data_IF_370524366570
#
_entry.id   IF_370524366570
#
_cell.length_a   1.000
_cell.length_b   1.000
_cell.length_c   1.000
_cell.angle_alpha   90.00
_cell.angle_beta   90.00
_cell.angle_gamma   90.00
#
_symmetry.space_group_name_H-M   'P 1'
#
loop_
_entity.id
_entity.type
_entity.pdbx_description
1 polymer ?
#
# COMPACT_ATOMS: atom_id res chain seq x y z
N UNK A 1 -20.08 -5.26 -4.31
CA UNK A 1 -19.15 -3.97 -4.54
C UNK A 1 -17.91 -4.33 -4.53
N UNK A 2 -16.79 -4.22 -5.41
CA UNK A 2 -15.67 -4.79 -5.62
C UNK A 2 -15.06 -3.56 -4.82
N UNK A 3 -14.94 -4.24 -3.15
CA UNK A 3 -13.90 -2.98 -2.80
C UNK A 3 -12.20 -3.02 -3.09
N UNK A 4 -11.78 -4.24 -3.82
CA UNK A 4 -10.80 -4.21 -4.56
C UNK A 4 -9.93 -3.89 -5.13
N UNK A 5 -10.70 -3.18 -6.04
CA UNK A 5 -10.63 -1.90 -6.79
C UNK A 5 -10.59 -0.54 -6.41
N UNK A 6 -11.12 -0.55 -5.12
CA UNK A 6 -11.05 1.26 -3.99
C UNK A 6 -10.09 1.21 -3.71
N UNK A 7 -9.29 0.16 -2.87
CA UNK A 7 -8.11 0.47 -2.12
C UNK A 7 -6.38 -0.10 -2.50
N UNK A 8 -5.50 0.68 -2.88
CA UNK A 8 -4.14 0.89 -3.20
C UNK A 8 -3.08 0.39 -2.32
N UNK A 9 -2.56 -0.62 -2.18
CA UNK A 9 -1.21 -1.11 -1.23
C UNK A 9 -0.50 -0.30 -1.55
N UNK A 10 0.38 0.40 -0.98
CA UNK A 10 1.17 1.25 -1.44
C UNK A 10 2.38 0.66 -0.35
N UNK A 11 3.95 0.56 -1.15
CA UNK A 11 4.90 0.07 -0.47
C UNK A 11 5.83 1.08 -0.44
N UNK A 12 6.80 1.68 0.40
CA UNK A 12 7.46 2.88 -0.43
C UNK A 12 9.32 1.65 0.19
N UNK A 13 9.59 2.26 -0.46
CA UNK A 13 11.50 1.50 -0.58
C UNK A 13 10.93 0.05 0.25
N UNK A 14 10.31 -0.99 -0.57
CA UNK A 14 10.35 -2.25 -0.17
C UNK A 14 11.54 -2.59 -0.35
N UNK A 15 12.72 -3.54 0.66
CA UNK A 15 14.08 -4.23 0.59
C UNK A 15 13.74 -5.30 0.15
N UNK A 16 12.65 -6.25 1.28
CA UNK A 16 12.91 -7.99 1.39
C UNK A 16 11.87 -8.54 0.28
N UNK A 17 12.21 -9.60 -0.51
CA UNK A 17 11.28 -9.52 -1.78
C UNK A 17 10.35 -10.60 -0.80
N UNK A 18 10.37 -11.37 -0.10
CA UNK A 18 10.20 -12.11 0.65
C UNK A 18 8.74 -11.17 1.56
N UNK A 19 8.79 -9.78 1.89
CA UNK A 19 7.95 -9.44 2.53
C UNK A 19 6.61 -8.69 1.06
N UNK A 20 7.00 -8.46 0.33
CA UNK A 20 6.33 -8.20 -0.71
C UNK A 20 5.73 -9.61 -1.30
N UNK A 21 5.67 -10.76 -1.39
CA UNK A 21 5.20 -11.85 -1.86
C UNK A 21 4.28 -12.02 -1.07
N UNK A 22 4.97 -11.97 0.35
CA UNK A 22 3.58 -12.53 1.45
C UNK A 22 2.36 -11.39 1.54
N UNK A 23 2.73 -10.11 1.30
CA UNK A 23 1.69 -9.09 0.77
C UNK A 23 0.83 -9.39 -0.29
N UNK A 24 1.38 -9.73 -1.41
CA UNK A 24 0.74 -9.98 -2.45
C UNK A 24 -0.39 -11.20 -2.13
N UNK A 25 0.34 -12.09 -1.42
CA UNK A 25 -0.63 -13.44 -1.35
C UNK A 25 -1.48 -12.86 -0.03
N UNK A 26 -1.24 -12.08 0.82
CA UNK A 26 -2.39 -11.34 1.95
C UNK A 26 -3.53 -10.35 0.58
N UNK A 27 -3.50 -10.01 0.27
CA UNK A 27 -4.08 -8.92 -0.79
C UNK A 27 -4.86 -10.06 -1.81
N UNK A 28 -4.21 -10.88 -2.24
CA UNK A 28 -5.06 -12.21 -3.30
C UNK A 28 -6.26 -12.80 -1.79
N UNK A 29 -5.63 -12.83 -0.34
CA UNK A 29 -7.16 -13.75 0.24
C UNK A 29 -8.00 -12.89 0.43
N UNK A 30 -7.89 -11.39 0.38
CA UNK A 30 -8.87 -9.95 0.85
C UNK A 30 -9.26 -9.53 0.21
N UNK A 31 -9.50 -10.22 -1.52
CA UNK A 31 -9.66 -9.26 -2.71
C UNK A 31 -9.14 -8.25 -3.41
N UNK A 32 -8.07 -8.01 -2.69
CA UNK A 32 -6.92 -6.64 -2.99
C UNK A 32 -6.27 -6.62 -4.18
N UNK A 33 -6.46 -5.80 -5.00
CA UNK A 33 -5.89 -6.06 -6.51
C UNK A 33 -5.07 -4.96 -6.74
N UNK A 34 -5.00 -4.04 -6.13
CA UNK A 34 -4.03 -2.60 -6.70
C UNK A 34 -2.59 -2.47 -5.57
N UNK A 35 -1.69 -3.54 -6.55
CA UNK A 35 -0.28 -2.93 -5.52
C UNK A 35 0.47 -1.95 -6.25
N UNK A 36 1.04 -1.25 -5.69
CA UNK A 36 2.07 -0.07 -5.62
C UNK A 36 3.34 0.08 -5.05
N UNK A 37 4.79 -0.61 -6.05
CA UNK A 37 5.78 -0.42 -5.59
C UNK A 37 6.49 1.20 -5.93
N UNK A 38 6.83 1.84 -4.69
CA UNK A 38 7.49 2.91 -5.04
C UNK A 38 9.06 2.86 -4.10
N UNK A 39 10.08 3.29 -5.27
CA UNK A 39 11.67 3.25 -5.50
C UNK A 39 12.11 1.63 -4.82
N UNK A 40 11.42 0.25 -5.28
CA UNK A 40 11.64 -0.76 -4.77
C UNK A 40 12.78 -1.39 -5.57
N UNK A 41 13.42 -1.85 -4.49
CA UNK A 41 15.07 -2.68 -4.68
C UNK A 41 15.07 -3.33 -5.89
N UNK A 42 15.62 -3.62 -7.13
CA UNK A 42 15.86 -4.70 -7.94
C UNK A 42 15.36 -5.90 -8.02
N UNK A 43 15.82 -6.39 -6.50
CA UNK A 43 15.48 -7.64 -6.21
C UNK A 43 14.24 -8.57 -6.06
N UNK A 44 13.04 -7.06 -5.28
CA UNK A 44 11.97 -7.33 -5.19
C UNK A 44 11.08 -7.53 -6.26
N UNK A 45 11.64 -6.13 -7.20
CA UNK A 45 10.92 -6.67 -8.56
C UNK A 45 10.84 -8.36 -9.52
N UNK A 46 12.15 -8.45 -9.13
CA UNK A 46 13.28 -9.60 -9.26
C UNK A 46 12.31 -11.18 -9.09
N UNK A 47 11.92 -11.22 -7.57
CA UNK A 47 12.35 -12.32 -6.42
C UNK A 47 10.77 -12.30 -5.90
N UNK A 48 10.06 -11.60 -5.95
CA UNK A 48 8.79 -11.89 -5.29
C UNK A 48 8.02 -12.21 -5.26
N UNK A 49 7.58 -12.67 -6.62
CA UNK A 49 6.70 -13.93 -7.30
C UNK A 49 7.33 -15.19 -6.52
N UNK A 50 8.05 -15.20 -5.83
CA UNK A 50 8.48 -16.84 -5.28
C UNK A 50 7.81 -16.93 -4.48
N UNK A 51 7.30 -16.03 -3.56
CA UNK A 51 7.08 -15.63 -2.47
C UNK A 51 5.57 -15.48 -2.41
N UNK A 52 4.68 -15.03 -3.34
CA UNK A 52 3.45 -14.95 -3.35
C UNK A 52 2.06 -15.99 -3.78
N UNK A 53 2.31 -17.84 -3.92
CA UNK A 53 1.82 -18.20 -4.33
C UNK A 53 0.35 -18.28 -5.17
N UNK A 54 -0.57 -18.26 -4.66
CA UNK A 54 -2.03 -17.57 -5.33
C UNK A 54 -2.11 -15.93 -5.46
N UNK A 55 -1.03 -15.59 -5.28
CA UNK A 55 -0.81 -13.79 -5.35
C UNK A 55 -0.34 -13.61 -6.17
N UNK A 56 0.47 -14.39 -7.24
CA UNK A 56 1.41 -13.56 -8.27
C UNK A 56 0.81 -13.03 -9.00
N UNK A 57 -0.64 -12.92 -9.75
CA UNK A 57 -1.04 -12.16 -10.40
C UNK A 57 -1.05 -10.41 -9.78
N UNK A 58 -1.32 -10.10 -8.75
CA UNK A 58 -1.25 -9.35 -7.85
C UNK A 58 -0.09 -8.39 -8.15
N UNK A 59 1.22 -9.37 -7.93
CA UNK A 59 2.54 -8.53 -8.73
C UNK A 59 2.56 -8.16 -10.26
N UNK A 60 2.10 -9.23 -11.04
CA UNK A 60 1.75 -9.01 -12.15
C UNK A 60 1.58 -7.58 -12.90
N UNK A 61 0.10 -7.09 -11.98
CA UNK A 61 -0.41 -6.14 -12.54
C UNK A 61 -0.04 -5.03 -11.06
N UNK A 62 1.36 -5.37 -10.87
CA UNK A 62 1.36 -3.74 -9.79
C UNK A 62 2.10 -2.80 -10.52
N UNK A 63 1.50 -1.37 -10.02
CA UNK A 63 2.13 -0.24 -10.85
C UNK A 63 3.78 0.16 -9.37
N UNK A 64 4.92 0.41 -10.36
CA UNK A 64 5.71 0.91 -10.37
C UNK A 64 6.40 2.32 -10.72
N UNK A 65 6.85 3.47 -8.90
CA UNK A 65 7.13 4.37 -9.41
C UNK A 65 8.35 5.14 -8.62
N UNK A 66 8.92 6.06 -9.14
CA UNK A 66 10.08 6.38 -8.69
C UNK A 66 10.24 7.46 -7.19
N UNK A 67 9.60 7.83 -7.39
CA UNK A 67 8.50 8.54 -5.81
C UNK A 67 7.38 8.61 -5.81
N UNK A 68 6.85 9.15 -4.49
CA UNK A 68 5.08 8.75 -3.52
C UNK A 68 4.43 10.00 -4.35
N UNK A 69 5.31 11.30 -4.66
CA UNK A 69 4.93 12.37 -5.25
C UNK A 69 4.31 12.46 -6.51
N UNK A 70 4.95 11.08 -7.38
CA UNK A 70 4.72 11.12 -8.54
C UNK A 70 3.55 9.95 -8.56
N UNK A 71 3.16 9.04 -7.87
CA UNK A 71 2.11 8.22 -7.77
C UNK A 71 0.71 9.19 -7.10
N UNK A 72 0.79 9.47 -6.24
CA UNK A 72 -0.23 10.42 -5.62
C UNK A 72 -0.72 11.90 -6.57
N UNK A 73 0.35 12.42 -7.59
CA UNK A 73 -0.35 12.53 -8.68
C UNK A 73 -0.71 11.69 -9.90
N UNK A 74 -0.24 10.68 -10.39
CA UNK A 74 -1.09 10.14 -11.51
C UNK A 74 -2.26 9.21 -10.66
N UNK A 75 -1.95 8.65 -9.83
CA UNK A 75 -3.61 8.28 -8.87
C UNK A 75 -4.35 8.75 -8.80
N UNK A 76 -4.36 10.55 -8.31
CA UNK A 76 -5.28 10.81 -7.70
C UNK A 76 -6.22 10.97 -6.90
N UNK A 77 -6.17 10.31 -5.63
CA UNK A 77 -6.44 9.45 -4.35
C UNK A 77 -7.41 10.48 -3.85
N UNK A 78 -8.72 10.15 -3.37
CA UNK A 78 -9.40 11.20 -2.37
C UNK A 78 -8.56 11.05 -1.01
N UNK A 79 -8.19 9.65 -0.62
CA UNK A 79 -7.18 9.98 0.47
C UNK A 79 -6.14 8.96 0.69
N UNK A 80 -5.28 9.42 1.52
CA UNK A 80 -4.01 8.85 1.33
C UNK A 80 -3.98 8.40 3.26
N UNK A 81 -3.72 7.67 3.47
CA UNK A 81 -3.04 7.16 4.69
C UNK A 81 -1.99 6.18 5.34
N UNK A 82 -1.47 7.12 6.04
CA UNK A 82 0.14 6.71 5.93
C UNK A 82 0.14 5.55 7.18
N UNK A 83 0.48 4.30 7.68
CA UNK A 83 0.71 3.83 8.72
C UNK A 83 2.35 4.17 9.55
N UNK A 84 2.47 4.20 11.01
CA UNK A 84 3.66 4.37 11.13
C UNK A 84 3.72 3.77 12.89
N UNK A 85 4.32 3.34 13.07
CA UNK A 85 4.81 2.80 13.98
C UNK A 85 4.96 3.66 15.91
N UNK A 86 4.93 4.45 15.56
CA UNK A 86 5.22 5.77 16.04
C UNK A 86 3.60 7.01 16.30
N UNK A 87 2.94 6.79 17.44
CA UNK A 87 2.07 7.79 17.81
C UNK A 87 2.88 9.21 17.80
N UNK A 88 2.55 9.90 16.93
CA UNK A 88 2.89 11.46 16.78
C UNK A 88 2.16 12.37 17.93
N UNK A 89 2.31 13.45 17.94
CA UNK A 89 1.43 14.16 18.88
C UNK A 89 -0.03 14.95 17.64
N UNK A 90 -1.23 14.58 17.55
CA UNK A 90 -2.21 14.70 17.15
C UNK A 90 -1.66 16.70 16.96
N UNK A 91 -1.86 16.82 15.00
CA UNK A 91 -1.40 17.89 14.93
C UNK A 91 -2.93 18.35 14.17
N UNK A 92 -2.79 19.68 13.63
CA UNK A 92 -3.95 20.11 12.68
C UNK A 92 -3.93 19.48 10.89
N UNK A 93 -2.61 18.67 10.78
CA UNK A 93 -2.22 17.98 9.56
C UNK A 93 -2.40 16.41 9.54
N UNK A 94 -2.29 16.39 11.15
CA UNK A 94 -1.93 14.61 11.12
C UNK A 94 -3.02 14.04 12.38
N UNK A 95 -4.31 13.57 11.17
CA UNK A 95 -4.97 12.43 12.60
C UNK A 95 -4.50 11.25 12.41
N UNK A 96 -4.36 10.87 13.93
CA UNK A 96 -4.39 9.54 13.79
C UNK A 96 -5.52 8.64 14.14
N UNK A 97 -5.70 7.80 13.56
CA UNK A 97 -6.92 6.95 13.37
C UNK A 97 -6.23 5.32 13.75
N UNK A 98 -7.53 4.45 14.22
CA UNK A 98 -7.10 3.28 14.33
C UNK A 98 -7.54 2.77 13.28
N UNK A 99 -7.17 1.30 12.66
CA UNK A 99 -7.85 0.80 11.83
C UNK A 99 -8.76 0.55 11.86
N UNK A 100 -9.89 0.83 13.08
CA UNK A 100 -11.01 0.43 13.09
C UNK A 100 -11.92 1.92 12.22
N UNK A 101 -10.97 3.06 13.15
CA UNK A 101 -12.18 4.70 12.69
C UNK A 101 -11.23 4.80 11.09
N UNK A 102 -10.36 4.28 10.86
CA UNK A 102 -9.92 4.29 9.15
C UNK A 102 -11.07 3.74 7.88
N UNK A 103 -11.78 2.37 8.91
CA UNK A 103 -12.58 1.67 7.90
C UNK A 103 -13.71 2.59 7.99
N UNK A 104 -14.06 2.99 9.01
CA UNK A 104 -15.55 3.86 9.07
C UNK A 104 -15.29 5.25 8.09
N UNK A 105 -14.25 5.89 8.60
CA UNK A 105 -13.67 7.19 7.98
C UNK A 105 -13.23 6.94 6.06
N UNK A 106 -12.82 5.47 5.87
CA UNK A 106 -13.46 5.49 4.14
C UNK A 106 -14.39 4.37 3.50
N UNK A 107 -15.56 4.67 4.38
CA UNK A 107 -17.00 4.03 4.07
C UNK A 107 -17.43 5.17 3.03
N UNK A 108 -17.55 6.83 3.78
CA UNK A 108 -17.59 7.92 3.29
C UNK A 108 -17.27 8.60 1.95
N UNK A 109 -16.41 8.04 2.11
CA UNK A 109 -15.00 8.55 0.90
C UNK A 109 -15.42 7.61 -0.77
N UNK A 110 -15.67 8.81 -1.28
CA UNK A 110 -15.98 8.22 -2.90
C UNK A 110 -14.25 8.42 -3.38
N UNK A 111 -13.80 7.40 -4.47
CA UNK A 111 -12.86 6.80 -5.11
C UNK A 111 -12.01 6.46 -4.94
N UNK A 112 -10.54 6.99 -5.26
CA UNK A 112 -9.27 6.24 -4.15
C UNK A 112 -8.95 6.18 -3.18
N UNK A 113 -8.66 4.98 -2.71
CA UNK A 113 -7.66 4.90 -1.38
C UNK A 113 -6.54 4.80 -1.29
N UNK A 114 -5.45 5.27 -0.76
CA UNK A 114 -4.16 4.58 -0.88
C UNK A 114 -3.37 4.47 0.58
N UNK A 115 -3.19 3.16 1.07
CA UNK A 115 -2.82 2.78 2.69
C UNK A 115 -1.28 2.46 2.03
N UNK A 116 -0.38 3.45 2.60
CA UNK A 116 0.42 3.61 2.52
C UNK A 116 1.47 3.11 3.71
N UNK A 117 2.43 2.27 3.30
CA UNK A 117 2.74 1.41 3.98
C UNK A 117 4.52 1.61 3.54
N UNK A 118 5.68 2.08 4.97
CA UNK A 118 6.57 2.95 5.24
C UNK A 118 7.99 1.61 5.14
N UNK A 119 9.40 1.79 4.79
CA UNK A 119 10.17 0.59 4.61
C UNK A 119 10.16 0.10 5.98
N UNK A 120 10.69 -1.75 6.21
CA UNK A 120 10.49 -2.26 7.33
C UNK A 120 11.57 -1.70 8.07
N UNK A 121 12.64 -1.39 7.91
CA UNK A 121 13.40 -0.87 9.06
C UNK A 121 13.57 0.73 9.38
N UNK A 122 12.87 1.41 8.85
CA UNK A 122 12.77 3.15 8.95
C UNK A 122 11.60 3.76 9.22
N UNK A 123 10.11 3.15 8.53
CA UNK A 123 9.15 3.41 8.17
C UNK A 123 8.87 4.33 7.33
N UNK A 124 8.39 5.35 7.30
CA UNK A 124 7.65 6.55 6.19
C UNK A 124 8.64 7.36 6.45
#
# INVERSE_FOLDING_TARGET
MDIGSKYYIVLVGPKYPVNVGIIARTMRNFSFNKLVLISPEKRVLEFSKLYAAKGAEVLEKQLVYDDLAQALQDLKPSVSIGTSGKKASKSLLRQYVSPKEMVELCRSIEGRVLLVFGREDIGL
#
